data_IF_456017318162
#
_entry.id   IF_456017318162
#
_cell.length_a   1.000
_cell.length_b   1.000
_cell.length_c   1.000
_cell.angle_alpha   90.00
_cell.angle_beta   90.00
_cell.angle_gamma   90.00
#
_symmetry.space_group_name_H-M   'P 1'
#
loop_
_entity.id
_entity.type
_entity.pdbx_description
1 polymer ?
#
# COMPACT_ATOMS: atom_id res chain seq x y z
N UNK A 1 -19.68 22.17 -26.01
CA UNK A 1 -19.96 20.76 -24.53
C UNK A 1 -20.52 21.34 -23.34
N UNK A 2 -21.62 20.65 -23.05
CA UNK A 2 -22.51 20.71 -21.51
C UNK A 2 -21.44 20.57 -20.86
N UNK A 3 -21.02 21.44 -20.02
CA UNK A 3 -20.30 21.27 -18.63
C UNK A 3 -21.06 20.06 -17.39
N UNK A 4 -20.58 19.40 -17.49
CA UNK A 4 -21.12 19.06 -15.79
C UNK A 4 -21.44 19.63 -14.54
N UNK A 5 -22.67 20.17 -14.73
CA UNK A 5 -22.77 21.04 -13.06
C UNK A 5 -23.25 20.14 -12.05
N UNK A 6 -23.25 18.68 -12.18
CA UNK A 6 -23.21 17.90 -11.22
C UNK A 6 -22.33 17.92 -10.50
N UNK A 7 -22.29 16.90 -8.58
CA UNK A 7 -21.19 15.91 -8.68
C UNK A 7 -19.82 15.19 -9.45
N UNK A 8 -19.10 15.22 -9.31
CA UNK A 8 -18.01 14.54 -9.43
C UNK A 8 -17.19 14.01 -8.55
N UNK A 9 -17.09 12.63 -8.80
CA UNK A 9 -16.06 11.97 -7.56
C UNK A 9 -14.63 11.74 -8.22
N UNK A 10 -13.94 12.40 -7.80
CA UNK A 10 -12.27 12.59 -7.94
C UNK A 10 -11.77 11.47 -6.74
N UNK A 11 -10.96 10.49 -7.89
CA UNK A 11 -10.25 9.73 -6.68
C UNK A 11 -8.42 9.70 -6.74
N UNK A 12 -7.65 9.68 -6.16
CA UNK A 12 -6.56 9.49 -6.38
C UNK A 12 -6.20 8.42 -7.08
N UNK A 13 -5.18 8.48 -8.09
CA UNK A 13 -4.78 6.74 -8.70
C UNK A 13 -4.59 6.11 -7.88
N UNK A 14 -5.00 4.74 -7.82
CA UNK A 14 -4.72 3.81 -6.84
C UNK A 14 -2.96 3.14 -7.50
N UNK A 15 -2.29 3.78 -6.44
CA UNK A 15 -1.06 2.97 -6.72
C UNK A 15 0.19 3.92 -6.76
N UNK A 16 1.20 4.09 -6.28
CA UNK A 16 2.19 5.19 -6.59
C UNK A 16 2.48 6.40 -5.70
N UNK A 17 1.89 6.89 -4.85
CA UNK A 17 2.20 8.32 -3.99
C UNK A 17 2.11 8.08 -2.52
N UNK A 18 1.49 6.48 -2.05
CA UNK A 18 1.45 6.14 -0.93
C UNK A 18 2.14 4.93 -0.60
N UNK A 19 3.50 4.74 -1.22
CA UNK A 19 4.25 3.64 -1.39
C UNK A 19 5.68 3.93 -0.48
N UNK A 20 5.14 4.74 0.02
CA UNK A 20 6.71 4.69 1.20
C UNK A 20 5.92 4.85 2.78
N UNK A 21 7.61 4.45 3.73
CA UNK A 21 6.96 3.97 4.97
C UNK A 21 6.39 5.44 5.42
N UNK A 22 5.24 5.34 5.47
CA UNK A 22 4.53 6.42 6.77
C UNK A 22 5.20 6.18 7.78
N UNK A 23 6.56 6.82 8.23
CA UNK A 23 6.97 6.62 9.91
C UNK A 23 5.70 7.46 10.72
N UNK A 24 5.44 7.59 12.26
CA UNK A 24 4.94 8.60 12.61
C UNK A 24 5.35 9.60 12.26
N UNK A 25 4.09 10.94 11.71
CA UNK A 25 4.27 12.24 11.77
C UNK A 25 4.68 12.14 10.09
N UNK A 26 5.21 11.28 9.35
CA UNK A 26 5.38 11.62 7.80
C UNK A 26 4.14 12.24 7.15
N UNK A 27 4.94 12.88 6.82
CA UNK A 27 3.87 13.94 5.42
C UNK A 27 3.91 12.81 4.03
N UNK A 28 3.25 12.95 3.09
CA UNK A 28 3.25 12.35 1.95
C UNK A 28 2.23 12.99 1.43
N UNK A 29 2.76 13.01 0.01
CA UNK A 29 1.98 14.42 -0.80
C UNK A 29 1.27 13.75 -1.77
N UNK A 30 -0.17 14.10 -2.26
CA UNK A 30 -0.63 14.35 -3.27
C UNK A 30 -1.37 14.92 -4.22
N UNK A 31 -1.52 14.80 -5.60
CA UNK A 31 -2.18 15.55 -6.68
C UNK A 31 -3.38 14.90 -7.44
N UNK A 32 -4.90 15.21 -6.94
CA UNK A 32 -5.91 14.83 -8.03
C UNK A 32 -6.21 15.52 -8.79
N UNK A 33 -6.45 15.22 -10.10
CA UNK A 33 -6.91 15.67 -11.28
C UNK A 33 -8.41 16.20 -11.34
N UNK A 34 -8.95 17.74 -10.91
CA UNK A 34 -10.28 17.74 -11.51
C UNK A 34 -10.37 17.92 -12.49
N UNK A 35 -12.05 17.53 -12.64
CA UNK A 35 -12.34 17.15 -14.23
C UNK A 35 -12.11 17.85 -15.12
N UNK A 36 -11.84 17.39 -16.38
CA UNK A 36 -11.14 18.02 -17.63
C UNK A 36 -11.90 19.26 -17.86
N UNK A 37 -13.15 19.18 -17.92
CA UNK A 37 -14.96 19.68 -18.40
C UNK A 37 -14.48 20.93 -17.27
N UNK A 38 -13.93 21.04 -16.06
CA UNK A 38 -13.84 22.45 -15.68
C UNK A 38 -12.58 22.84 -15.61
N UNK A 39 -11.51 22.25 -15.98
CA UNK A 39 -10.27 23.27 -16.45
C UNK A 39 -10.41 24.04 -17.65
N UNK A 40 -11.50 23.53 -18.18
CA UNK A 40 -11.59 23.51 -19.84
C UNK A 40 -12.59 25.06 -19.67
N UNK A 41 -13.17 25.15 -18.65
CA UNK A 41 -14.07 26.19 -18.44
C UNK A 41 -13.36 27.38 -17.46
N UNK A 42 -11.91 26.57 -16.77
CA UNK A 42 -11.60 28.07 -15.90
C UNK A 42 -11.85 27.62 -14.28
N UNK A 43 -12.72 26.86 -14.34
CA UNK A 43 -13.14 26.62 -12.83
C UNK A 43 -11.85 26.07 -11.76
N UNK A 44 -11.25 26.53 -11.10
CA UNK A 44 -10.60 25.94 -10.01
C UNK A 44 -10.75 25.85 -8.57
N UNK A 45 -12.52 25.95 -8.43
CA UNK A 45 -12.67 26.00 -6.91
C UNK A 45 -13.80 25.31 -7.15
N UNK A 46 -14.25 24.00 -5.65
CA UNK A 46 -15.18 23.01 -5.97
C UNK A 46 -15.54 23.68 -4.11
N UNK A 47 -16.30 22.49 -4.11
CA UNK A 47 -17.26 22.51 -2.63
C UNK A 47 -16.88 21.02 -2.69
N UNK A 48 -16.09 20.29 -1.76
CA UNK A 48 -15.92 19.11 -1.58
C UNK A 48 -17.20 18.51 0.02
N UNK A 49 -17.98 17.64 -0.74
CA UNK A 49 -19.21 17.31 -0.29
C UNK A 49 -19.12 15.90 0.83
N UNK A 50 -18.30 14.96 0.05
CA UNK A 50 -18.38 13.63 0.01
C UNK A 50 -16.69 13.23 0.35
N UNK A 51 -15.94 12.76 1.24
CA UNK A 51 -14.89 11.78 1.55
C UNK A 51 -14.66 10.99 1.71
N UNK A 52 -13.92 9.80 1.20
CA UNK A 52 -14.08 8.24 1.16
C UNK A 52 -12.56 8.08 1.16
N UNK A 53 -12.16 7.70 2.11
CA UNK A 53 -10.67 6.81 2.33
C UNK A 53 -10.74 5.13 2.52
N UNK A 54 -10.35 4.68 1.43
CA UNK A 54 -9.99 3.14 1.31
C UNK A 54 -8.80 2.98 1.76
N UNK A 55 -8.55 2.03 3.25
CA UNK A 55 -6.58 1.75 2.84
C UNK A 55 -6.96 0.04 3.41
N UNK A 56 -5.87 -0.94 3.19
CA UNK A 56 -5.82 -2.21 3.43
C UNK A 56 -5.43 -2.65 4.69
N UNK A 57 -4.87 -1.57 5.47
CA UNK A 57 -4.52 -1.55 6.64
C UNK A 57 -5.69 -0.91 8.09
N UNK A 58 -5.79 -1.82 8.72
CA UNK A 58 -6.85 -1.42 9.74
C UNK A 58 -5.91 -0.53 11.14
N UNK A 59 -6.32 -0.05 11.71
CA UNK A 59 -5.52 0.73 13.07
C UNK A 59 -4.81 1.63 12.77
N UNK A 60 -5.54 2.62 11.95
CA UNK A 60 -4.44 3.78 11.27
C UNK A 60 -5.09 4.98 11.65
N UNK A 61 -4.46 6.10 12.47
CA UNK A 61 -5.16 7.39 12.76
C UNK A 61 -4.04 7.99 11.80
N UNK A 62 -5.25 8.90 10.94
CA UNK A 62 -4.18 9.31 9.16
C UNK A 62 -5.26 10.95 9.66
N UNK A 63 -4.22 11.52 9.63
CA UNK A 63 -4.87 13.45 9.04
C UNK A 63 -4.48 14.07 7.96
N UNK A 64 -5.49 14.28 6.99
CA UNK A 64 -5.02 14.72 5.39
C UNK A 64 -5.55 16.38 5.50
N UNK A 65 -4.68 17.34 4.95
CA UNK A 65 -4.30 18.61 5.16
C UNK A 65 -4.51 19.02 3.37
N UNK A 66 -5.34 19.81 3.30
CA UNK A 66 -5.88 20.22 2.04
C UNK A 66 -5.22 21.52 1.73
N UNK A 67 -4.46 21.36 1.01
CA UNK A 67 -3.47 22.63 0.56
C UNK A 67 -4.26 23.87 -0.94
N UNK A 68 -3.68 24.84 -0.83
CA UNK A 68 -3.87 25.91 -2.27
C UNK A 68 -3.77 25.94 -3.11
N UNK A 69 -2.24 25.36 -3.31
CA UNK A 69 -0.90 25.22 -4.35
C UNK A 69 0.13 23.94 -4.25
N UNK A 70 0.55 23.89 -5.26
CA UNK A 70 1.73 23.03 -5.17
C UNK A 70 2.87 23.02 -4.40
N UNK A 71 3.54 24.26 -3.76
CA UNK A 71 4.40 24.41 -3.21
C UNK A 71 4.42 24.63 -1.71
N UNK A 72 4.02 23.68 -1.33
CA UNK A 72 3.70 23.08 0.21
C UNK A 72 5.24 22.59 0.05
N UNK A 73 6.22 23.29 1.50
CA UNK A 73 7.02 22.28 1.60
C UNK A 73 7.15 22.78 3.70
N UNK A 74 7.44 21.07 3.21
CA UNK A 74 7.30 20.14 4.83
C UNK A 74 8.52 20.62 6.10
N UNK A 75 9.22 21.57 5.35
CA UNK A 75 10.61 22.16 5.86
C UNK A 75 9.85 23.02 6.78
N UNK A 76 8.95 24.10 7.01
CA UNK A 76 8.45 25.26 7.61
C UNK A 76 6.41 25.60 7.79
N UNK A 77 6.60 24.14 6.95
CA UNK A 77 4.92 23.90 7.46
C UNK A 77 4.06 25.27 7.10
N UNK A 78 3.53 25.09 6.07
CA UNK A 78 3.11 27.17 5.74
C UNK A 78 1.89 26.96 5.93
N UNK A 79 1.09 27.19 7.25
CA UNK A 79 0.06 27.14 7.65
C UNK A 79 -1.34 27.95 6.97
N UNK A 80 -0.99 28.85 6.13
CA UNK A 80 -1.26 30.08 5.71
C UNK A 80 -1.96 29.59 3.87
N UNK A 81 -1.55 28.37 3.66
CA UNK A 81 -2.07 27.29 2.43
C UNK A 81 -2.94 26.69 2.58
N UNK A 82 -2.95 25.99 4.27
CA UNK A 82 -3.91 25.03 4.61
C UNK A 82 -5.21 25.92 4.14
N UNK A 83 -6.17 24.93 3.53
CA UNK A 83 -7.69 25.30 3.30
C UNK A 83 -8.50 24.22 4.49
N UNK A 84 -8.10 23.34 4.67
CA UNK A 84 -8.45 22.40 6.00
C UNK A 84 -7.67 21.09 6.32
N UNK A 85 -8.06 20.45 7.65
CA UNK A 85 -7.40 19.42 8.27
C UNK A 85 -8.71 18.76 8.57
N UNK A 86 -8.29 17.19 8.05
CA UNK A 86 -9.06 16.40 8.54
C UNK A 86 -8.54 15.47 9.32
N UNK A 87 -8.78 14.70 10.78
CA UNK A 87 -8.03 13.59 11.37
C UNK A 87 -9.42 12.35 10.96
N UNK A 88 -8.58 11.72 11.09
CA UNK A 88 -9.38 10.65 10.62
C UNK A 88 -8.78 9.24 12.21
N UNK A 89 -9.47 9.12 12.93
CA UNK A 89 -9.05 7.99 14.04
C UNK A 89 -10.16 7.09 14.25
N UNK A 90 -9.42 5.46 13.54
CA UNK A 90 -10.10 4.66 13.60
C UNK A 90 -11.25 4.28 15.10
N UNK A 91 -10.79 4.75 16.06
CA UNK A 91 -11.57 4.66 17.15
C UNK A 91 -12.74 5.50 17.86
N UNK A 92 -12.51 6.45 16.42
CA UNK A 92 -13.75 7.85 16.43
C UNK A 92 -14.66 7.98 15.13
N UNK A 93 -13.95 7.84 13.87
CA UNK A 93 -14.20 7.66 13.09
C UNK A 93 -14.88 6.48 12.54
N UNK A 94 -14.25 5.36 13.10
CA UNK A 94 -15.11 4.15 12.67
C UNK A 94 -14.34 3.18 11.17
N UNK A 95 -13.35 2.93 11.13
CA UNK A 95 -12.96 2.42 10.46
C UNK A 95 -13.75 0.67 9.60
N UNK A 96 -14.82 0.91 8.77
CA UNK A 96 -15.21 -0.16 8.21
C UNK A 96 -14.85 -1.27 7.64
N UNK A 97 -14.48 -2.60 7.91
CA UNK A 97 -13.99 -3.84 7.47
C UNK A 97 -14.99 -4.17 5.90
N UNK A 98 -14.52 -4.13 4.44
CA UNK A 98 -15.39 -4.57 3.50
C UNK A 98 -14.88 -5.91 3.57
N UNK A 99 -15.93 -6.95 4.28
CA UNK A 99 -16.00 -7.99 4.26
C UNK A 99 -15.37 -9.15 2.94
N UNK A 100 -14.73 -9.81 2.72
CA UNK A 100 -14.15 -10.11 1.52
C UNK A 100 -13.01 -9.59 0.78
N UNK A 101 -12.89 -8.30 1.19
CA UNK A 101 -11.77 -7.68 0.26
C UNK A 101 -10.85 -7.48 1.40
N UNK A 102 -10.71 -7.97 2.43
CA UNK A 102 -9.66 -7.34 3.27
C UNK A 102 -9.28 -5.54 3.59
N UNK A 103 -10.07 -4.82 3.01
CA UNK A 103 -10.12 -3.41 2.80
C UNK A 103 -10.78 -2.93 4.65
N UNK A 104 -10.30 -1.63 4.69
CA UNK A 104 -11.19 -1.28 5.47
C UNK A 104 -11.47 0.84 4.77
N UNK A 105 -12.24 1.35 5.43
CA UNK A 105 -13.01 2.58 4.49
C UNK A 105 -13.35 3.45 5.74
N UNK A 106 -13.39 4.74 5.63
CA UNK A 106 -14.05 5.64 6.24
C UNK A 106 -14.87 6.52 5.56
N UNK A 107 -16.16 6.04 6.00
CA UNK A 107 -17.51 6.80 5.42
C UNK A 107 -17.35 8.34 5.77
N UNK A 108 -17.06 9.31 4.60
CA UNK A 108 -17.75 10.55 4.67
C UNK A 108 -17.27 11.03 6.05
N UNK A 109 -16.03 11.40 6.56
CA UNK A 109 -15.14 11.77 7.61
C UNK A 109 -15.65 13.58 7.53
N UNK A 110 -15.99 13.70 7.05
CA UNK A 110 -15.94 15.64 6.66
C UNK A 110 -17.48 15.87 7.89
N UNK A 111 -17.30 16.46 8.59
CA UNK A 111 -18.24 16.99 9.82
C UNK A 111 -18.74 18.51 8.84
N UNK A 112 -18.17 18.75 7.90
CA UNK A 112 -18.63 20.04 7.12
C UNK A 112 -18.50 19.61 5.78
N UNK A 113 -18.82 20.50 4.63
CA UNK A 113 -18.34 20.56 3.05
C UNK A 113 -17.06 21.68 3.34
N UNK A 114 -15.86 21.27 2.71
CA UNK A 114 -14.68 22.02 2.37
C UNK A 114 -14.73 22.90 1.16
N UNK A 115 -14.69 24.06 1.21
CA UNK A 115 -14.27 25.01 0.36
C UNK A 115 -12.87 25.12 -0.44
N UNK A 116 -13.01 24.34 -1.02
CA UNK A 116 -11.18 24.04 -2.10
C UNK A 116 -11.40 24.68 -3.05
N UNK A 117 -9.87 25.59 -2.96
CA UNK A 117 -9.43 26.66 -4.33
C UNK A 117 -7.75 26.44 -4.59
N UNK A 118 -7.59 26.52 -5.66
CA UNK A 118 -6.49 25.95 -6.18
C UNK A 118 -6.00 27.35 -6.84
N UNK A 119 -4.86 28.03 -5.85
CA UNK A 119 -4.78 29.22 -6.30
C UNK A 119 -3.56 29.15 -7.36
N UNK A 120 -3.18 27.88 -7.74
CA UNK A 120 -2.02 27.62 -8.69
C UNK A 120 -2.50 27.67 -10.22
N UNK A 121 -4.00 27.67 -10.00
CA UNK A 121 -4.54 27.06 -11.27
C UNK A 121 -4.79 26.44 -12.11
N UNK A 122 -3.64 25.14 -11.50
CA UNK A 122 -3.07 24.15 -12.09
C UNK A 122 -4.02 22.71 -12.47
N UNK A 123 -5.31 22.93 -11.93
CA UNK A 123 -6.45 21.86 -12.37
C UNK A 123 -6.75 20.67 -10.99
N UNK A 124 -5.45 20.92 -10.37
CA UNK A 124 -5.23 19.94 -9.33
C UNK A 124 -6.18 20.47 -7.92
N UNK A 125 -6.53 19.15 -7.31
CA UNK A 125 -6.54 19.63 -5.57
C UNK A 125 -5.33 18.82 -4.60
N UNK A 126 -4.62 19.89 -3.85
CA UNK A 126 -3.53 19.37 -3.15
C UNK A 126 -4.02 18.77 -2.12
N UNK A 127 -3.71 17.62 -1.70
CA UNK A 127 -3.64 17.07 -0.28
C UNK A 127 -2.62 16.09 0.40
N UNK A 128 -2.12 16.11 1.32
CA UNK A 128 -1.42 15.61 2.10
C UNK A 128 -2.33 14.72 2.96
N UNK A 129 -1.31 13.10 3.18
CA UNK A 129 -1.58 11.96 3.84
C UNK A 129 -0.70 12.52 5.28
N UNK A 130 -0.98 12.39 6.59
CA UNK A 130 -0.14 12.31 7.97
C UNK A 130 -0.33 11.31 8.70
N UNK A 131 0.49 9.98 9.06
CA UNK A 131 0.01 8.96 9.81
C UNK A 131 0.15 9.53 11.34
N UNK A 132 -0.41 9.49 11.81
CA UNK A 132 -0.54 9.83 13.30
C UNK A 132 -0.53 8.48 14.18
N UNK A 133 -0.60 7.31 13.52
CA UNK A 133 -0.09 6.58 14.70
C UNK A 133 1.49 6.32 14.72
N UNK A 134 1.85 5.69 16.05
CA UNK A 134 2.97 5.59 16.86
C UNK A 134 3.58 4.43 15.84
N UNK A 135 3.00 3.65 15.29
CA UNK A 135 3.00 2.42 14.74
C UNK A 135 3.52 3.18 13.49
N UNK A 136 5.09 2.25 13.01
CA UNK A 136 5.70 2.22 11.16
C UNK A 136 4.38 1.67 10.88
N UNK A 137 3.77 1.39 9.80
CA UNK A 137 2.76 0.83 8.93
C UNK A 137 3.58 0.70 7.70
N UNK A 138 3.97 -0.75 7.97
CA UNK A 138 4.11 -1.27 6.23
C UNK A 138 3.86 -2.58 6.53
N UNK A 139 3.18 -3.05 5.53
CA UNK A 139 2.71 -4.52 5.35
C UNK A 139 3.78 -4.97 4.21
N UNK A 140 4.95 -5.93 4.90
CA UNK A 140 5.76 -6.71 3.68
C UNK A 140 4.63 -7.62 2.63
N UNK A 141 4.42 -7.98 1.24
CA UNK A 141 4.19 -8.82 0.63
C UNK A 141 4.18 -10.10 1.31
N UNK A 142 4.06 -10.86 1.63
CA UNK A 142 4.36 -12.57 2.10
C UNK A 142 3.68 -13.29 1.18
N UNK A 143 4.00 -14.51 0.98
CA UNK A 143 3.71 -15.92 0.41
C UNK A 143 4.72 -17.04 1.37
N UNK A 144 4.55 -18.23 1.01
CA UNK A 144 4.77 -19.30 1.60
C UNK A 144 4.94 -20.58 0.75
N UNK A 145 5.62 -21.60 1.16
CA UNK A 145 6.54 -22.15 0.32
C UNK A 145 6.06 -23.76 1.63
N UNK A 146 4.68 -24.46 1.33
CA UNK A 146 4.89 -25.63 2.18
C UNK A 146 5.45 -26.98 1.78
N UNK A 147 6.10 -27.76 2.41
CA UNK A 147 6.37 -28.95 1.67
C UNK A 147 6.07 -29.95 2.72
N UNK A 148 5.41 -30.57 1.42
CA UNK A 148 3.95 -31.70 1.57
C UNK A 148 4.70 -33.49 1.61
N UNK A 149 6.01 -33.38 0.77
CA UNK A 149 6.94 -35.07 0.86
C UNK A 149 8.23 -34.42 0.42
N UNK A 150 8.85 -35.39 0.82
CA UNK A 150 10.41 -35.99 0.15
C UNK A 150 10.99 -36.56 0.77
N UNK A 151 12.01 -37.58 0.21
CA UNK A 151 12.87 -38.26 1.10
C UNK A 151 14.68 -38.09 0.12
N UNK A 152 15.23 -38.70 0.98
CA UNK A 152 16.73 -38.48 0.70
C UNK A 152 17.02 -38.73 -0.86
N UNK A 153 17.71 -37.63 -1.07
CA UNK A 153 18.02 -37.86 -2.64
C UNK A 153 17.29 -36.43 -3.26
N UNK A 154 16.18 -36.40 -2.52
CA UNK A 154 15.55 -35.11 -3.35
C UNK A 154 15.93 -33.95 -2.56
N UNK A 155 15.49 -32.71 -3.42
CA UNK A 155 16.09 -31.09 -3.08
C UNK A 155 15.29 -29.63 -3.31
N UNK A 156 15.18 -29.13 -2.92
CA UNK A 156 15.06 -27.78 -4.07
C UNK A 156 16.22 -27.14 -4.80
N UNK A 157 16.05 -27.57 -5.90
CA UNK A 157 17.57 -26.97 -6.63
C UNK A 157 17.14 -25.30 -6.74
N UNK A 158 16.21 -24.52 -6.87
CA UNK A 158 16.00 -22.76 -6.43
C UNK A 158 14.91 -22.77 -6.14
N UNK A 159 14.92 -21.58 -5.63
CA UNK A 159 13.08 -20.69 -5.39
C UNK A 159 13.80 -19.15 -6.01
N UNK A 160 12.12 -18.56 -6.39
CA UNK A 160 12.50 -17.62 -7.00
C UNK A 160 11.46 -17.01 -6.91
N UNK A 161 11.24 -15.97 -7.05
CA UNK A 161 10.10 -14.72 -6.41
C UNK A 161 10.53 -14.12 -7.60
N UNK A 162 9.09 -13.67 -8.72
CA UNK A 162 9.01 -12.49 -9.63
C UNK A 162 10.06 -13.23 -10.83
N UNK A 163 10.70 -14.15 -11.00
CA UNK A 163 12.01 -14.17 -11.46
C UNK A 163 13.16 -14.44 -10.59
N UNK A 164 13.27 -13.23 -9.47
CA UNK A 164 14.59 -13.21 -8.86
C UNK A 164 14.68 -14.61 -8.45
N UNK A 165 16.18 -15.29 -8.65
CA UNK A 165 16.42 -16.19 -7.58
C UNK A 165 16.46 -15.39 -6.07
N UNK A 166 15.95 -16.23 -4.93
CA UNK A 166 16.05 -16.32 -3.46
C UNK A 166 16.60 -16.95 -2.88
N UNK A 167 17.57 -18.39 -3.60
CA UNK A 167 17.99 -18.98 -2.78
C UNK A 167 19.88 -19.14 -3.27
N UNK A 168 20.45 -19.13 -2.36
CA UNK A 168 22.25 -19.28 -2.49
C UNK A 168 22.57 -20.25 -2.99
N UNK A 169 21.78 -21.71 -2.71
CA UNK A 169 22.20 -22.63 -3.60
C UNK A 169 21.36 -23.97 -3.35
N UNK A 170 21.22 -24.89 -3.71
CA UNK A 170 20.31 -25.91 -3.74
C UNK A 170 20.18 -26.86 -2.42
N UNK A 171 18.92 -26.88 -1.83
CA UNK A 171 18.62 -27.13 -0.39
C UNK A 171 18.14 -28.64 -0.53
N UNK A 172 19.17 -29.52 -0.10
CA UNK A 172 18.40 -31.40 0.10
C UNK A 172 17.75 -31.95 1.25
N UNK A 173 17.32 -32.39 0.72
CA UNK A 173 16.38 -33.20 1.93
C UNK A 173 17.23 -33.36 3.50
N UNK A 174 17.11 -33.09 4.39
CA UNK A 174 17.60 -33.37 5.81
C UNK A 174 16.39 -34.42 6.49
N UNK A 175 17.16 -34.94 7.20
CA UNK A 175 16.82 -36.23 8.28
C UNK A 175 15.01 -35.69 8.61
N UNK A 176 14.36 -34.64 8.38
CA UNK A 176 12.74 -34.84 8.10
C UNK A 176 12.70 -33.27 6.95
N UNK A 177 10.84 -33.34 6.96
CA UNK A 177 10.60 -32.14 6.29
C UNK A 177 11.22 -30.87 6.88
N UNK A 178 10.53 -30.93 8.56
CA UNK A 178 11.06 -29.51 9.68
C UNK A 178 11.99 -29.19 9.55
N UNK A 179 13.14 -30.19 9.46
CA UNK A 179 14.40 -29.62 9.20
C UNK A 179 14.88 -29.51 7.94
N UNK A 180 14.37 -30.16 6.69
CA UNK A 180 14.69 -29.44 5.45
C UNK A 180 13.97 -28.09 4.90
N UNK A 181 12.74 -27.62 5.61
CA UNK A 181 12.13 -26.58 5.74
C UNK A 181 12.98 -25.06 6.59
N UNK A 182 14.02 -25.70 7.73
CA UNK A 182 14.85 -24.63 8.01
C UNK A 182 15.76 -24.19 7.37
N UNK A 183 16.31 -25.30 6.83
CA UNK A 183 17.48 -25.81 5.98
C UNK A 183 17.19 -24.32 4.64
N UNK A 184 16.02 -24.69 4.59
CA UNK A 184 15.72 -23.88 3.48
C UNK A 184 15.50 -22.19 3.32
N UNK A 185 15.14 -21.85 4.76
CA UNK A 185 14.99 -20.75 5.39
C UNK A 185 16.33 -20.04 5.76
N UNK A 186 17.22 -20.91 6.31
CA UNK A 186 18.71 -20.69 6.63
C UNK A 186 19.28 -19.99 4.67
N UNK A 187 19.19 -20.87 3.95
CA UNK A 187 19.53 -20.47 2.50
C UNK A 187 18.97 -19.49 2.26
N UNK A 188 17.93 -19.08 2.24
CA UNK A 188 17.34 -17.85 1.76
C UNK A 188 17.44 -16.59 2.83
N UNK A 189 17.46 -16.60 3.88
CA UNK A 189 17.91 -15.62 4.57
C UNK A 189 19.62 -15.11 4.44
N UNK A 190 20.28 -16.40 4.00
CA UNK A 190 21.93 -16.20 3.66
C UNK A 190 22.19 -15.70 2.59
N UNK A 191 21.06 -15.08 1.37
CA UNK A 191 21.14 -14.89 0.16
C UNK A 191 20.42 -13.23 0.46
N UNK A 192 20.25 -12.71 1.71
CA UNK A 192 19.35 -11.31 2.10
C UNK A 192 20.42 -10.31 1.13
N UNK A 193 19.86 -9.28 1.04
CA UNK A 193 20.52 -8.10 0.53
C UNK A 193 20.77 -8.27 -1.23
N UNK A 194 20.87 -9.49 -1.59
CA UNK A 194 20.85 -9.44 -3.01
C UNK A 194 19.78 -9.92 -3.49
N UNK A 195 18.53 -10.69 -2.69
CA UNK A 195 16.98 -10.97 -3.45
C UNK A 195 16.60 -9.79 -2.67
N UNK A 196 16.49 -8.84 -2.03
CA UNK A 196 15.92 -7.90 -1.28
C UNK A 196 14.70 -9.14 -0.50
N UNK A 197 14.62 -10.51 0.17
CA UNK A 197 13.65 -11.16 0.33
C UNK A 197 14.13 -11.61 1.61
N UNK A 198 13.75 -11.92 2.94
CA UNK A 198 13.28 -12.55 4.52
C UNK A 198 12.88 -13.96 3.93
N UNK A 199 12.95 -15.22 5.15
CA UNK A 199 12.06 -15.57 5.53
C UNK A 199 12.05 -16.56 7.11
N UNK A 200 11.17 -17.05 7.54
CA UNK A 200 10.24 -17.80 8.85
C UNK A 200 9.72 -18.94 8.82
N UNK A 201 10.62 -20.23 8.99
CA UNK A 201 9.88 -21.92 8.95
C UNK A 201 8.82 -21.46 10.16
N UNK A 202 7.96 -22.19 10.15
CA UNK A 202 6.92 -23.05 11.09
C UNK A 202 6.63 -24.45 10.54
N UNK A 203 7.57 -25.21 11.25
CA UNK A 203 7.27 -26.77 11.04
C UNK A 203 7.29 -26.75 9.30
N UNK A 204 6.45 -27.44 8.52
CA UNK A 204 6.65 -27.69 6.97
C UNK A 204 6.75 -26.78 6.11
N UNK A 205 6.09 -25.08 6.46
CA UNK A 205 6.13 -24.01 6.29
C UNK A 205 6.98 -22.76 6.07
N UNK A 206 7.72 -22.58 5.23
CA UNK A 206 8.27 -21.26 5.04
C UNK A 206 7.55 -20.25 4.33
N UNK A 207 7.49 -19.43 5.35
CA UNK A 207 6.99 -17.66 4.96
C UNK A 207 8.22 -17.28 4.08
N UNK A 208 8.24 -16.21 3.13
CA UNK A 208 8.79 -15.51 2.67
C UNK A 208 8.05 -14.27 2.55
N UNK A 209 9.33 -12.98 3.35
CA UNK A 209 9.03 -11.52 3.64
C UNK A 209 9.90 -10.77 2.23
N UNK A 210 8.73 -9.98 1.18
CA UNK A 210 9.87 -9.19 1.00
C UNK A 210 10.32 -7.85 1.47
N UNK A 211 11.13 -7.52 1.44
CA UNK A 211 11.92 -6.61 2.61
C UNK A 211 11.01 -5.36 2.23
N UNK A 212 11.42 -4.32 3.53
CA UNK A 212 10.91 -2.82 2.69
C UNK A 212 10.79 -2.67 1.47
N UNK A 213 12.14 -2.20 0.51
CA UNK A 213 12.01 -1.66 -0.56
C UNK A 213 11.10 -2.16 -1.29
N UNK A 214 10.97 -3.71 -1.82
CA UNK A 214 10.69 -4.39 -1.93
C UNK A 214 8.71 -5.20 -2.17
N UNK A 215 8.51 -4.59 -0.37
CA UNK A 215 6.95 -4.60 -0.09
C UNK A 215 5.73 -5.06 -1.02
N UNK A 216 5.96 -3.84 -1.73
CA UNK A 216 4.61 -3.22 -2.45
C UNK A 216 5.47 -3.79 -4.35
N UNK A 217 6.53 -3.97 -4.64
CA UNK A 217 6.68 -4.62 -5.87
C UNK A 217 6.76 -6.01 -5.62
N UNK A 218 6.89 -6.67 -4.40
CA UNK A 218 6.73 -8.15 -4.48
C UNK A 218 5.59 -8.55 -4.03
N UNK A 219 4.36 -7.44 -4.11
CA UNK A 219 2.67 -8.19 -4.27
C UNK A 219 2.00 -8.80 -5.28
N UNK A 220 1.72 -9.72 -5.55
CA UNK A 220 1.44 -10.64 -6.41
C UNK A 220 2.23 -11.27 -7.09
N UNK A 221 3.66 -11.16 -7.02
CA UNK A 221 5.12 -12.56 -7.39
C UNK A 221 4.66 -13.31 -7.30
N UNK A 222 4.82 -14.30 -8.41
CA UNK A 222 4.74 -15.44 -7.94
C UNK A 222 5.74 -16.57 -7.97
N UNK A 223 5.89 -17.00 -6.30
CA UNK A 223 6.55 -17.73 -5.93
C UNK A 223 6.84 -19.07 -6.42
N UNK A 224 8.05 -19.52 -7.07
CA UNK A 224 8.25 -20.78 -8.16
C UNK A 224 9.70 -21.93 -7.54
N UNK A 225 9.50 -22.80 -7.82
CA UNK A 225 10.25 -24.02 -6.87
C UNK A 225 10.70 -24.86 -7.79
N UNK A 226 11.74 -25.04 -8.25
CA UNK A 226 13.23 -26.08 -8.61
C UNK A 226 12.97 -27.34 -8.08
N UNK A 227 12.33 -28.30 -8.34
CA UNK A 227 12.36 -29.27 -7.50
C UNK A 227 13.33 -30.71 -8.00
N UNK A 228 13.62 -31.80 -7.60
CA UNK A 228 14.35 -32.90 -8.21
C UNK A 228 14.00 -34.01 -6.82
N UNK A 229 13.46 -34.97 -7.00
CA UNK A 229 13.36 -36.03 -6.81
C UNK A 229 11.51 -36.46 -6.72
N UNK A 230 11.79 -36.29 -5.29
CA UNK A 230 10.02 -36.93 -4.77
C UNK A 230 9.33 -35.92 -4.00
N UNK A 231 10.37 -33.96 -3.87
CA UNK A 231 9.59 -33.05 -3.42
C UNK A 231 8.23 -32.58 -4.18
N UNK A 232 7.51 -32.45 -3.00
CA UNK A 232 6.00 -32.08 -3.25
C UNK A 232 5.51 -30.68 -2.70
N UNK A 233 4.98 -29.42 -3.21
CA UNK A 233 5.37 -28.46 -2.43
C UNK A 233 3.58 -27.74 -2.52
N UNK A 234 3.30 -27.15 -1.56
CA UNK A 234 2.00 -26.06 -1.99
C UNK A 234 2.25 -25.09 -1.44
N UNK A 235 2.09 -24.01 -2.61
CA UNK A 235 2.42 -22.39 -2.35
C UNK A 235 1.73 -21.31 -2.91
N UNK A 236 1.66 -20.82 -1.94
CA UNK A 236 0.78 -19.08 -1.81
C UNK A 236 1.71 -18.40 -2.19
N UNK A 237 1.57 -17.63 -3.16
CA UNK A 237 2.07 -16.88 -3.97
C UNK A 237 2.11 -14.97 -3.02
N UNK A 238 2.97 -14.57 -3.28
CA UNK A 238 3.45 -13.20 -2.43
C UNK A 238 2.06 -12.37 -2.22
N UNK A 239 1.35 -11.80 -1.68
CA UNK A 239 0.36 -11.39 -1.01
C UNK A 239 0.18 -10.70 -0.08
N UNK A 240 -0.16 -9.34 0.31
CA UNK A 240 -0.87 -9.07 1.54
C UNK A 240 0.78 -7.49 1.77
N UNK A 241 1.26 -7.13 0.94
CA UNK A 241 1.84 -5.71 1.01
C UNK A 241 0.69 -5.10 0.88
N UNK A 242 0.56 -3.99 1.15
CA UNK A 242 0.14 -2.46 1.58
C UNK A 242 0.76 -1.23 1.24
N UNK A 243 0.21 -1.03 0.51
CA UNK A 243 0.15 0.72 -0.23
C UNK A 243 -1.00 1.03 -0.76
N UNK A 244 -1.91 0.36 -0.90
CA UNK A 244 -3.31 1.14 -1.73
C UNK A 244 -3.90 2.16 -0.43
N UNK A 245 -3.64 3.22 -0.45
CA UNK A 245 -4.42 4.34 0.21
C UNK A 245 -5.21 4.92 -0.96
N UNK A 246 -6.25 4.91 -1.06
CA UNK A 246 -7.04 5.52 -2.06
C UNK A 246 -8.38 6.60 -1.31
N UNK A 247 -7.98 7.74 -2.13
CA UNK A 247 -9.17 9.00 -1.19
C UNK A 247 -9.88 9.32 -2.65
N UNK A 248 -11.10 9.54 -2.39
CA UNK A 248 -12.29 9.65 -2.68
C UNK A 248 -12.68 10.77 -2.75
N UNK A 249 -13.16 12.27 -3.32
CA UNK A 249 -14.00 13.29 -3.29
C UNK A 249 -14.61 13.17 -4.33
N UNK A 250 -16.04 13.55 -3.58
CA UNK A 250 -17.46 14.09 -4.16
C UNK A 250 -17.16 15.72 -4.18
N UNK A 251 -16.80 16.39 -5.19
CA UNK A 251 -16.59 17.57 -5.78
C UNK A 251 -17.88 18.11 -6.17
N UNK A 252 -18.64 19.25 -6.05
CA UNK A 252 -19.28 20.11 -6.89
C UNK A 252 -18.55 21.25 -7.14
N UNK A 253 -18.77 22.03 -8.78
CA UNK A 253 -17.75 23.34 -8.87
C UNK A 253 -18.22 24.70 -8.20
N UNK A 254 -17.44 25.38 -7.65
CA UNK A 254 -18.39 26.90 -7.01
C UNK A 254 -18.08 27.78 -7.54
N UNK A 255 -19.21 29.00 -7.37
CA UNK A 255 -19.01 29.77 -8.10
C UNK A 255 -19.80 30.55 -7.23
N UNK A 256 -18.70 31.35 -6.73
CA UNK A 256 -19.07 33.02 -5.80
C UNK A 256 -19.54 33.98 -6.31
#
# INVERSE_FOLDING_TARGET
DNMSMGMKYISSDKDTQYNLTLAQNAIENETLDMPSDWQTAGIYKCQITEMMLQCTQGGLDLELIFWRTAGYDDSDMDEAKIINRISLTEGTDGATQIAGANQYYYKNPLGQSVEYINEDHSGKIYVSLVNRDVTVKKTAAEGTIQLTAGTAGSQFTSVTVGGVTVTSGAVAFNTSINQTMADLETNIDAFTGTSGFTSDTTTDTTTITAVDVLGEVGNGEVIATVLTGDFATTIVNMAGALGDIVLTLGCTPYFS
#
